data_IF_990225563331
#
_entry.id   IF_990225563331
#
_cell.length_a   1.000
_cell.length_b   1.000
_cell.length_c   1.000
_cell.angle_alpha   90.00
_cell.angle_beta   90.00
_cell.angle_gamma   90.00
#
_symmetry.space_group_name_H-M   'P 1'
#
loop_
_entity.id
_entity.type
_entity.pdbx_description
1 polymer ?
#
# COMPACT_ATOMS: atom_id res chain seq x y z
N UNK A 1 -16.57 -25.66 11.25
CA UNK A 1 -15.87 -25.01 10.56
C UNK A 1 -14.53 -25.45 10.43
N UNK A 2 -13.82 -25.79 9.42
CA UNK A 2 -12.43 -25.68 9.66
C UNK A 2 -11.57 -24.58 9.79
N UNK A 3 -10.83 -24.32 10.73
CA UNK A 3 -10.39 -22.97 11.35
C UNK A 3 -8.91 -22.69 10.54
N UNK A 4 -9.55 -21.48 9.59
CA UNK A 4 -7.96 -21.07 8.85
C UNK A 4 -7.11 -20.81 9.68
N UNK A 5 -5.86 -21.54 9.02
CA UNK A 5 -5.24 -21.19 9.66
C UNK A 5 -4.17 -20.10 9.54
N UNK A 6 -4.26 -18.79 10.17
CA UNK A 6 -3.73 -17.63 9.89
C UNK A 6 -2.03 -17.84 10.12
N UNK A 7 -0.92 -17.58 9.82
CA UNK A 7 0.78 -17.51 10.05
C UNK A 7 1.13 -16.48 9.88
N UNK A 8 2.43 -16.54 10.21
CA UNK A 8 3.43 -15.38 9.71
C UNK A 8 3.66 -15.79 8.42
N UNK A 9 3.81 -16.83 7.59
CA UNK A 9 3.67 -17.45 6.78
C UNK A 9 2.93 -16.27 5.40
N UNK A 10 1.54 -16.13 5.72
CA UNK A 10 0.90 -15.27 4.83
C UNK A 10 1.19 -13.98 4.69
N UNK A 11 2.05 -13.42 5.30
CA UNK A 11 2.72 -12.08 5.75
C UNK A 11 4.01 -11.97 5.24
N UNK A 12 4.39 -12.47 3.64
CA UNK A 12 5.77 -12.39 3.83
C UNK A 12 6.30 -10.63 3.69
N UNK A 13 7.36 -10.59 4.35
CA UNK A 13 8.15 -9.36 4.25
C UNK A 13 7.88 -8.52 3.04
N UNK A 14 7.73 -7.39 2.87
CA UNK A 14 7.76 -6.75 1.54
C UNK A 14 9.61 -6.34 1.46
N UNK A 15 9.77 -6.51 -0.12
CA UNK A 15 10.72 -6.22 -0.62
C UNK A 15 11.50 -5.00 0.18
N UNK A 16 10.59 -3.96 -0.31
CA UNK A 16 10.74 -2.34 -0.23
C UNK A 16 11.32 -2.49 1.60
N UNK A 17 10.67 -3.24 2.28
CA UNK A 17 10.95 -2.83 3.71
C UNK A 17 12.26 -3.40 4.40
N UNK A 18 12.75 -4.33 3.46
CA UNK A 18 14.28 -5.01 3.29
C UNK A 18 14.94 -4.56 2.36
N UNK A 19 15.02 -2.97 2.94
CA UNK A 19 15.80 -1.99 2.15
C UNK A 19 17.48 -1.75 2.87
N UNK A 20 18.64 -1.32 2.49
CA UNK A 20 20.01 -1.03 2.82
C UNK A 20 19.21 -0.54 4.25
N UNK A 21 20.29 -0.44 5.21
CA UNK A 21 20.00 0.20 6.87
C UNK A 21 19.53 0.15 7.69
N UNK A 22 18.34 -0.83 7.49
CA UNK A 22 17.65 -1.78 8.48
C UNK A 22 17.87 -2.90 8.92
N UNK A 23 17.07 -3.05 10.27
CA UNK A 23 17.19 -4.57 11.21
C UNK A 23 16.43 -5.92 10.26
N UNK A 24 17.01 -6.44 9.38
CA UNK A 24 15.75 -7.27 8.83
C UNK A 24 15.40 -8.23 9.51
N UNK A 25 16.08 -8.86 10.92
CA UNK A 25 15.17 -9.62 11.65
C UNK A 25 14.40 -9.06 12.63
N UNK A 26 14.54 -7.89 12.97
CA UNK A 26 13.27 -7.10 13.32
C UNK A 26 12.40 -6.83 12.31
N UNK A 27 12.01 -6.51 10.94
CA UNK A 27 11.40 -6.17 10.55
C UNK A 27 10.95 -7.41 9.89
N UNK A 28 11.37 -8.97 9.88
CA UNK A 28 10.75 -9.71 9.47
C UNK A 28 9.95 -10.52 10.66
N UNK A 29 10.05 -10.05 12.15
CA UNK A 29 9.17 -10.26 13.13
C UNK A 29 8.18 -9.42 12.95
N UNK A 30 7.77 -8.59 12.34
CA UNK A 30 6.46 -8.13 12.41
C UNK A 30 5.34 -8.67 11.65
N UNK A 31 6.05 -9.62 11.25
CA UNK A 31 4.92 -10.44 10.45
C UNK A 31 4.03 -11.82 11.52
N UNK A 32 4.72 -11.77 12.48
CA UNK A 32 3.97 -12.59 13.78
C UNK A 32 3.21 -11.73 14.27
N UNK A 33 3.43 -10.41 14.61
CA UNK A 33 2.04 -8.97 15.22
C UNK A 33 1.13 -9.22 13.86
N UNK A 34 1.79 -9.02 13.13
CA UNK A 34 0.35 -9.28 11.71
C UNK A 34 -0.60 -9.84 11.62
N UNK A 35 0.34 -11.74 11.84
CA UNK A 35 -0.66 -13.13 12.21
C UNK A 35 -1.64 -13.04 13.35
N UNK A 36 -1.31 -11.95 14.61
CA UNK A 36 -1.82 -12.24 15.62
C UNK A 36 -2.95 -10.95 15.24
N UNK A 37 -3.05 -10.12 14.70
CA UNK A 37 -3.46 -9.00 14.24
C UNK A 37 -5.22 -9.80 13.38
N UNK A 38 -4.58 -10.56 12.47
CA UNK A 38 -5.18 -11.01 11.04
C UNK A 38 -6.07 -12.52 12.03
N UNK A 39 -5.92 -13.01 12.80
CA UNK A 39 -6.42 -13.86 13.83
C UNK A 39 -7.11 -13.26 14.56
N UNK A 40 -7.11 -12.47 15.39
CA UNK A 40 -8.18 -11.70 16.08
C UNK A 40 -9.28 -10.84 15.27
N UNK A 41 -8.86 -10.39 14.52
CA UNK A 41 -9.89 -9.73 13.48
C UNK A 41 -11.09 -10.99 12.92
N UNK A 42 -10.29 -12.22 12.32
CA UNK A 42 -11.09 -13.35 11.78
C UNK A 42 -12.04 -13.89 12.83
N UNK A 43 -11.44 -13.60 13.93
CA UNK A 43 -11.97 -14.54 15.15
C UNK A 43 -13.58 -13.75 15.08
N UNK A 44 -13.47 -12.44 15.02
CA UNK A 44 -13.96 -11.25 15.39
C UNK A 44 -15.05 -11.61 14.27
N UNK A 45 -14.71 -11.72 13.20
CA UNK A 45 -15.70 -11.45 11.72
C UNK A 45 -16.42 -12.40 11.56
N UNK A 46 -15.89 -13.43 12.59
CA UNK A 46 -17.17 -14.99 12.23
C UNK A 46 -17.99 -14.76 13.42
N UNK A 47 -17.77 -13.97 14.95
CA UNK A 47 -18.68 -13.97 15.50
C UNK A 47 -19.80 -12.79 15.21
N UNK A 48 -19.53 -11.64 14.53
CA UNK A 48 -20.12 -10.57 14.19
C UNK A 48 -21.15 -10.90 12.93
N UNK A 49 -20.98 -12.28 12.45
CA UNK A 49 -21.47 -12.39 11.13
C UNK A 49 -22.24 -13.90 11.71
N UNK A 50 -23.30 -13.93 11.38
CA UNK A 50 -24.17 -15.21 11.43
C UNK A 50 -24.70 -15.90 10.12
N UNK A 51 -24.73 -17.23 10.25
CA UNK A 51 -25.31 -17.31 8.88
C UNK A 51 -26.51 -17.02 8.08
N UNK A 52 -27.43 -16.69 9.20
CA UNK A 52 -28.37 -15.56 8.29
C UNK A 52 -28.38 -13.87 8.30
N UNK A 53 -27.24 -13.63 8.55
CA UNK A 53 -26.71 -12.11 8.49
C UNK A 53 -27.53 -11.27 7.06
N UNK A 54 -28.18 -10.49 7.38
CA UNK A 54 -28.32 -9.89 6.15
C UNK A 54 -27.07 -9.41 5.22
N UNK A 55 -27.06 -8.98 3.83
CA UNK A 55 -26.29 -7.99 3.03
C UNK A 55 -25.46 -6.66 3.69
N UNK A 56 -26.46 -5.83 4.73
CA UNK A 56 -26.21 -5.12 5.27
C UNK A 56 -25.26 -5.55 6.80
N UNK A 57 -25.77 -6.03 7.32
CA UNK A 57 -25.06 -6.51 8.49
C UNK A 57 -23.87 -7.19 8.04
N UNK A 58 -23.34 -8.15 6.89
CA UNK A 58 -22.26 -8.88 6.57
C UNK A 58 -21.33 -7.43 6.08
N UNK A 59 -22.04 -6.62 5.79
CA UNK A 59 -21.08 -4.42 5.18
C UNK A 59 -20.81 -4.24 6.16
N UNK A 60 -21.37 -3.73 7.84
CA UNK A 60 -21.28 -3.31 8.70
C UNK A 60 -19.90 -4.08 9.26
N UNK A 61 -20.32 -5.68 9.33
CA UNK A 61 -19.15 -6.58 10.31
C UNK A 61 -17.81 -6.13 9.26
N UNK A 62 -17.73 -6.25 7.89
CA UNK A 62 -16.44 -5.97 7.26
C UNK A 62 -15.97 -4.61 7.44
N UNK A 63 -17.00 -3.67 7.11
CA UNK A 63 -16.38 -2.38 7.71
C UNK A 63 -15.88 -1.96 8.78
N UNK A 64 -16.09 -2.58 9.98
CA UNK A 64 -15.71 -2.31 11.33
C UNK A 64 -14.70 -3.32 11.41
N UNK A 65 -14.56 -4.55 10.78
CA UNK A 65 -13.21 -5.09 10.93
C UNK A 65 -12.29 -4.46 10.28
N UNK A 66 -12.43 -3.71 8.91
CA UNK A 66 -11.12 -2.20 8.59
C UNK A 66 -11.19 -1.50 9.51
N UNK A 67 -12.07 -0.89 10.22
CA UNK A 67 -11.46 -0.15 11.08
C UNK A 67 -10.98 -0.25 12.23
N UNK A 68 -11.08 -1.67 12.84
CA UNK A 68 -10.42 -2.24 14.25
C UNK A 68 -9.04 -3.02 13.15
N UNK A 69 -8.74 -2.97 12.32
CA UNK A 69 -7.26 -3.23 11.80
C UNK A 69 -6.90 -1.36 11.28
N UNK A 70 -6.98 -0.27 11.32
CA UNK A 70 -7.12 1.04 11.57
C UNK A 70 -6.45 1.05 12.93
N UNK A 71 -7.38 0.98 13.45
CA UNK A 71 -7.01 0.90 15.31
C UNK A 71 -6.05 0.13 15.60
N UNK A 72 -5.55 -1.02 15.34
CA UNK A 72 -4.58 -1.55 15.73
C UNK A 72 -3.09 -1.38 15.26
N UNK A 73 -3.16 -0.59 14.43
CA UNK A 73 -1.69 0.13 13.84
C UNK A 73 -1.64 1.32 14.14
N UNK A 74 -2.49 1.87 14.80
CA UNK A 74 -2.31 3.01 15.98
C UNK A 74 -2.07 2.63 17.16
N UNK A 75 -2.37 1.85 17.21
CA UNK A 75 -2.59 1.23 19.11
C UNK A 75 -0.70 0.57 18.91
N UNK A 76 0.00 0.08 17.77
CA UNK A 76 0.90 -0.39 17.44
C UNK A 76 1.94 0.97 17.57
N UNK A 77 1.75 2.03 16.88
CA UNK A 77 2.29 2.95 16.97
C UNK A 77 2.80 3.58 18.24
N UNK A 78 1.46 3.89 19.05
CA UNK A 78 1.84 4.73 20.27
C UNK A 78 2.64 3.77 21.51
N UNK A 79 2.46 1.98 21.20
CA UNK A 79 3.01 1.67 22.08
C UNK A 79 4.63 1.07 21.50
N UNK A 80 5.15 2.35 20.40
CA UNK A 80 6.50 2.19 20.08
C UNK A 80 7.26 1.02 19.41
N UNK A 81 6.19 -0.04 19.37
CA UNK A 81 6.32 -1.31 18.99
C UNK A 81 6.42 -1.08 17.40
N UNK A 82 6.29 -0.23 16.66
CA UNK A 82 6.49 0.03 15.15
C UNK A 82 8.12 0.36 14.95
N UNK A 83 8.43 -0.86 14.04
CA UNK A 83 10.12 -0.52 14.06
C UNK A 83 10.17 -0.81 12.49
N UNK A 84 11.51 0.36 12.35
CA UNK A 84 11.78 0.33 10.91
C UNK A 84 10.60 1.32 9.64
N UNK A 85 11.48 2.08 9.18
CA UNK A 85 10.46 3.31 8.45
C UNK A 85 11.48 4.20 7.96
N UNK A 86 11.89 5.08 7.04
CA UNK A 86 12.46 5.83 6.48
C UNK A 86 12.06 7.26 7.71
N UNK A 87 13.06 7.68 8.22
CA UNK A 87 12.61 8.48 9.21
C UNK A 87 12.48 8.54 10.71
N UNK A 88 13.56 7.80 11.48
CA UNK A 88 13.10 7.56 13.14
C UNK A 88 11.38 7.53 13.33
N UNK A 89 10.84 6.86 12.50
CA UNK A 89 9.29 7.12 12.79
C UNK A 89 8.36 6.77 14.68
N UNK A 90 9.54 6.68 15.16
CA UNK A 90 9.36 6.10 16.50
C UNK A 90 8.79 7.23 17.50
N UNK A 91 8.71 8.32 16.75
CA UNK A 91 8.69 10.03 17.76
C UNK A 91 7.05 10.32 17.87
N UNK A 92 6.11 10.15 16.88
CA UNK A 92 4.93 10.46 16.62
C UNK A 92 3.85 9.49 15.92
N UNK A 93 3.14 8.67 16.71
CA UNK A 93 2.10 7.87 16.87
C UNK A 93 0.78 8.53 15.89
N UNK A 94 0.57 9.82 16.33
CA UNK A 94 -0.81 10.71 15.72
C UNK A 94 -0.34 10.16 14.11
N UNK A 95 0.72 10.30 13.32
CA UNK A 95 1.11 10.48 11.92
C UNK A 95 -0.25 9.14 11.28
N UNK A 96 -0.07 7.54 12.36
CA UNK A 96 -1.15 6.89 11.67
C UNK A 96 -2.32 6.83 11.86
N UNK A 97 -3.30 7.81 12.58
CA UNK A 97 -4.23 8.95 12.65
C UNK A 97 -4.39 10.10 11.31
N UNK A 98 -3.18 10.58 10.97
CA UNK A 98 -3.19 12.26 10.44
C UNK A 98 -4.28 11.44 8.88
N UNK A 99 -4.99 12.03 8.67
CA UNK A 99 -5.50 11.84 7.02
C UNK A 99 -5.06 12.47 6.19
N UNK A 100 -4.80 10.88 4.80
CA UNK A 100 -4.48 11.81 3.86
C UNK A 100 -5.75 12.63 3.14
N UNK A 101 -5.63 14.00 2.68
CA UNK A 101 -6.15 15.11 2.36
C UNK A 101 -6.41 15.30 0.93
N UNK A 102 -6.60 16.19 0.14
CA UNK A 102 -6.33 16.51 -1.33
C UNK A 102 -5.57 17.86 -1.45
N UNK A 103 -4.87 18.51 -0.56
CA UNK A 103 -3.84 19.45 -0.01
C UNK A 103 -2.47 18.82 1.01
N UNK A 104 -2.85 17.34 0.70
CA UNK A 104 -1.74 16.54 1.35
C UNK A 104 -2.01 15.29 1.14
N UNK A 105 -1.73 14.94 -0.39
CA UNK A 105 -1.80 13.79 -0.95
C UNK A 105 -0.44 12.98 -0.55
N UNK A 106 -0.87 11.31 -0.72
CA UNK A 106 0.98 10.75 -0.04
C UNK A 106 1.56 10.94 -1.40
N UNK A 107 3.07 10.29 -1.68
CA UNK A 107 3.37 10.91 -2.95
C UNK A 107 4.80 9.78 -2.60
N UNK A 108 4.60 8.66 -3.08
CA UNK A 108 5.39 8.12 -3.18
C UNK A 108 6.30 7.55 -4.62
N UNK A 109 7.54 7.92 -4.34
CA UNK A 109 8.61 7.89 -5.28
C UNK A 109 8.98 6.33 -5.95
N UNK A 110 9.01 6.25 -7.26
CA UNK A 110 8.69 4.88 -8.19
C UNK A 110 9.90 4.99 -8.88
N UNK A 111 10.38 3.71 -9.63
CA UNK A 111 11.51 4.06 -10.15
C UNK A 111 13.40 3.79 -9.86
N UNK A 112 14.19 4.55 -10.10
CA UNK A 112 15.17 5.06 -9.53
C UNK A 112 15.04 5.53 -8.18
N UNK A 113 15.31 4.97 -6.98
CA UNK A 113 15.06 5.43 -5.54
C UNK A 113 16.54 4.68 -5.28
N UNK A 114 18.00 6.06 -5.69
CA UNK A 114 19.01 5.97 -5.09
C UNK A 114 19.41 5.11 -3.29
N UNK A 115 18.68 5.83 -2.36
CA UNK A 115 18.58 5.62 -1.13
C UNK A 115 18.04 4.18 -0.89
N UNK A 116 18.19 3.41 -2.04
CA UNK A 116 17.57 2.26 -1.69
C UNK A 116 18.82 1.46 -2.09
N UNK A 117 19.84 1.64 -2.93
CA UNK A 117 21.03 1.19 -3.36
C UNK A 117 22.51 1.23 -1.74
N UNK A 118 22.96 0.00 -1.33
CA UNK A 118 23.49 -0.27 -0.63
C UNK A 118 24.32 0.63 -0.35
N UNK A 119 25.15 1.01 0.38
CA UNK A 119 26.55 2.25 -0.06
C UNK A 119 26.72 3.48 -0.70
N UNK A 120 25.03 4.06 -0.96
CA UNK A 120 24.55 5.19 -1.47
C UNK A 120 25.16 6.48 -1.15
N UNK A 121 25.52 7.26 -2.00
CA UNK A 121 26.05 8.80 -0.98
C UNK A 121 24.97 9.73 -1.46
N UNK A 122 24.81 9.88 -0.30
CA UNK A 122 24.06 11.66 -0.66
C UNK A 122 24.92 12.98 -1.82
N UNK A 123 24.15 13.23 -3.05
CA UNK A 123 24.72 13.79 -3.75
C UNK A 123 24.09 15.83 -3.80
N UNK A 124 24.33 16.61 -2.93
CA UNK A 124 23.31 17.33 -2.73
C UNK A 124 23.54 18.59 -4.45
N UNK A 125 24.39 18.37 -4.96
CA UNK A 125 23.90 19.05 -6.21
C UNK A 125 22.50 18.41 -7.08
N UNK A 126 22.78 17.51 -7.16
CA UNK A 126 21.71 16.47 -8.16
C UNK A 126 20.48 16.60 -7.15
N UNK A 127 20.75 16.69 -5.58
CA UNK A 127 19.52 16.16 -4.93
C UNK A 127 19.17 14.97 -4.96
N UNK A 128 20.13 13.93 -5.12
CA UNK A 128 19.91 12.71 -5.26
C UNK A 128 20.70 11.35 -4.59
N UNK A 129 20.39 10.37 -4.11
CA UNK A 129 21.71 9.68 -4.12
C UNK A 129 22.39 8.53 -5.03
N UNK A 130 24.08 8.46 -5.26
CA UNK A 130 24.50 8.52 -5.86
C UNK A 130 25.68 6.68 -5.86
N UNK A 131 25.96 6.01 -6.63
CA UNK A 131 26.92 5.32 -6.44
C UNK A 131 25.99 4.00 -5.25
N UNK A 132 26.57 2.99 -4.70
CA UNK A 132 25.91 1.88 -4.25
C UNK A 132 25.73 0.18 -5.06
N UNK A 133 25.22 -0.49 -4.22
CA UNK A 133 25.09 -2.16 -4.73
C UNK A 133 23.31 -1.85 -4.52
N UNK A 134 23.16 -2.73 -5.72
CA UNK A 134 21.97 -3.18 -6.37
C UNK A 134 21.47 -3.92 -4.84
N UNK A 135 20.07 -3.66 -4.27
CA UNK A 135 19.22 -3.93 -3.30
C UNK A 135 17.96 -4.95 -4.04
N UNK A 136 17.36 -5.97 -3.53
CA UNK A 136 15.95 -6.64 -3.98
C UNK A 136 14.96 -5.00 -4.28
N UNK A 137 14.97 -4.13 -3.10
CA UNK A 137 14.42 -3.03 -2.80
C UNK A 137 14.46 -2.29 -4.12
N UNK A 138 16.00 -1.93 -4.56
CA UNK A 138 16.35 -1.04 -5.50
C UNK A 138 15.71 -1.89 -7.11
N UNK A 139 16.12 -3.15 -6.79
CA UNK A 139 15.45 -3.95 -8.13
C UNK A 139 13.78 -3.76 -8.32
N UNK A 140 12.83 -3.81 -7.52
CA UNK A 140 11.70 -4.10 -7.77
C UNK A 140 11.37 -2.66 -7.92
N UNK A 141 11.62 -1.57 -7.10
CA UNK A 141 11.31 -0.11 -7.25
C UNK A 141 11.45 -0.05 -8.93
N UNK A 142 12.67 -0.30 -9.37
CA UNK A 142 13.05 0.15 -10.64
C UNK A 142 12.51 -0.38 -11.78
N UNK A 143 12.37 -2.07 -11.75
CA UNK A 143 11.31 -2.43 -12.59
C UNK A 143 9.48 -1.67 -12.48
N UNK A 144 9.04 -1.39 -11.44
CA UNK A 144 8.03 -0.28 -11.03
C UNK A 144 7.95 0.75 -12.03
N UNK A 145 9.07 1.20 -12.10
CA UNK A 145 9.30 2.39 -12.77
C UNK A 145 9.40 2.16 -14.17
N UNK A 146 9.88 1.23 -14.79
CA UNK A 146 10.05 0.90 -16.33
C UNK A 146 8.67 0.89 -16.68
N UNK A 147 7.48 0.03 -15.31
CA UNK A 147 6.32 -0.44 -15.99
C UNK A 147 5.87 0.87 -16.29
N UNK A 148 5.32 1.65 -15.16
CA UNK A 148 5.17 2.87 -15.13
C UNK A 148 5.71 4.17 -16.30
N UNK A 149 6.57 4.07 -16.78
CA UNK A 149 7.29 4.54 -18.20
C UNK A 149 6.71 3.84 -19.46
N UNK A 150 6.23 2.52 -19.36
CA UNK A 150 5.40 1.74 -20.53
C UNK A 150 4.34 2.30 -20.28
N UNK A 151 3.51 2.13 -19.61
CA UNK A 151 2.28 2.84 -19.37
C UNK A 151 1.85 4.53 -19.69
N UNK A 152 3.35 5.06 -19.42
CA UNK A 152 3.00 7.01 -19.94
C UNK A 152 2.97 6.77 -21.18
N UNK A 153 3.88 5.90 -21.86
CA UNK A 153 3.71 5.70 -23.76
C UNK A 153 3.08 4.96 -24.10
N UNK A 154 2.13 4.06 -23.33
CA UNK A 154 1.02 3.34 -24.30
C UNK A 154 -0.35 4.54 -23.92
N UNK A 155 -0.23 5.27 -22.74
CA UNK A 155 -1.78 5.59 -22.54
C UNK A 155 -1.98 6.57 -22.37
N UNK A 156 -0.78 7.55 -22.45
CA UNK A 156 -0.73 9.15 -22.23
C UNK A 156 0.65 9.69 -22.80
N UNK A 157 0.53 9.44 -24.19
CA UNK A 157 1.99 9.38 -24.54
C UNK A 157 1.90 10.94 -24.69
N UNK A 158 3.37 11.66 -25.03
CA UNK A 158 3.72 12.96 -24.09
C UNK A 158 3.00 13.82 -23.16
N UNK A 159 2.65 13.15 -22.10
CA UNK A 159 1.39 13.77 -20.82
C UNK A 159 2.56 13.24 -19.70
N UNK A 160 2.65 13.96 -18.51
CA UNK A 160 2.98 13.87 -17.58
C UNK A 160 2.23 13.66 -16.35
N UNK A 161 0.85 13.27 -16.42
CA UNK A 161 0.24 13.02 -15.60
C UNK A 161 -0.54 11.82 -16.34
N UNK A 162 -0.83 10.50 -15.24
CA UNK A 162 -1.38 9.49 -15.92
C UNK A 162 -2.60 8.78 -14.84
N UNK A 163 -3.62 9.12 -14.92
CA UNK A 163 -4.47 8.92 -14.03
C UNK A 163 -5.20 7.42 -13.78
N UNK A 164 -4.93 6.92 -12.94
CA UNK A 164 -5.45 5.38 -13.19
C UNK A 164 -7.04 5.18 -12.49
N UNK A 165 -7.85 4.96 -14.15
CA UNK A 165 -9.23 5.00 -13.79
C UNK A 165 -9.54 3.21 -13.46
N UNK A 166 -10.53 3.41 -12.03
CA UNK A 166 -10.63 2.59 -11.50
C UNK A 166 -12.14 2.41 -11.68
N UNK A 167 -12.37 1.13 -12.26
CA UNK A 167 -13.61 0.37 -12.48
C UNK A 167 -14.26 -0.29 -11.11
N UNK A 168 -15.10 0.19 -10.71
CA UNK A 168 -15.96 -0.04 -9.54
C UNK A 168 -16.75 -1.58 -9.90
N UNK A 169 -17.14 -2.41 -8.56
CA UNK A 169 -17.94 -3.59 -8.83
C UNK A 169 -19.59 -3.57 -9.61
N UNK A 170 -19.77 -1.88 -9.92
CA UNK A 170 -21.12 -2.15 -10.19
C UNK A 170 -20.91 -1.15 -11.52
N UNK A 171 -19.86 -1.12 -12.24
CA UNK A 171 -19.06 -0.52 -13.59
C UNK A 171 -18.96 0.77 -13.80
N UNK A 172 -19.15 1.54 -12.53
CA UNK A 172 -18.84 2.74 -12.69
C UNK A 172 -17.74 3.14 -12.14
N UNK A 173 -17.16 4.32 -12.82
CA UNK A 173 -15.47 4.84 -12.99
C UNK A 173 -15.32 6.19 -12.23
N UNK A 174 -14.21 5.74 -11.80
CA UNK A 174 -13.62 6.67 -10.78
C UNK A 174 -12.37 6.59 -10.95
N UNK A 175 -12.05 7.79 -10.36
CA UNK A 175 -10.05 8.25 -10.63
C UNK A 175 -9.57 7.82 -9.34
N UNK A 176 -8.85 6.79 -9.34
CA UNK A 176 -7.83 6.16 -8.45
C UNK A 176 -6.41 6.64 -8.26
N UNK A 177 -5.46 6.48 -8.01
CA UNK A 177 -3.98 7.07 -7.38
C UNK A 177 -3.65 7.27 -9.23
N UNK A 178 -2.86 8.12 -8.87
CA UNK A 178 -1.75 8.95 -10.27
C UNK A 178 -0.63 8.63 -10.64
N UNK A 179 -0.10 8.31 -11.52
CA UNK A 179 1.24 8.35 -11.89
C UNK A 179 1.87 10.25 -12.54
N UNK A 180 2.49 10.57 -12.11
CA UNK A 180 2.91 11.70 -12.39
C UNK A 180 4.72 11.76 -12.44
N UNK A 181 5.46 12.00 -13.55
CA UNK A 181 6.43 12.58 -14.19
C UNK A 181 6.89 13.86 -14.80
N UNK A 182 8.00 14.07 -15.06
CA UNK A 182 8.70 15.41 -16.01
C UNK A 182 8.22 16.59 -14.79
N UNK A 183 7.95 17.58 -15.05
CA UNK A 183 8.19 18.75 -14.89
C UNK A 183 6.73 18.96 -13.72
N UNK A 184 5.72 18.06 -13.62
CA UNK A 184 4.66 17.97 -12.47
C UNK A 184 5.00 16.83 -11.34
N UNK A 185 6.17 16.09 -11.77
CA UNK A 185 6.63 15.46 -10.66
C UNK A 185 8.17 16.14 -9.76
N UNK A 186 8.73 17.28 -10.55
CA UNK A 186 9.46 17.63 -9.77
C UNK A 186 9.37 18.71 -9.26
N UNK A 187 7.94 19.77 -9.61
CA UNK A 187 7.34 20.44 -8.47
C UNK A 187 6.63 19.91 -7.35
N UNK A 188 5.88 18.51 -7.75
CA UNK A 188 5.36 18.01 -6.26
C UNK A 188 6.13 17.34 -5.12
N UNK A 189 7.31 16.98 -5.72
CA UNK A 189 8.96 16.98 -4.95
C UNK A 189 9.40 18.03 -4.19
N UNK A 190 9.21 19.53 -5.00
CA UNK A 190 10.09 20.49 -4.33
C UNK A 190 9.17 21.00 -3.15
N UNK A 191 7.35 20.73 -3.56
CA UNK A 191 6.49 21.06 -2.39
C UNK A 191 6.52 19.88 -1.38
N UNK A 192 7.05 19.00 -1.30
CA UNK A 192 6.82 17.98 -0.57
C UNK A 192 7.82 18.00 0.03
N UNK A 193 9.26 18.82 -0.06
CA UNK A 193 10.38 19.12 0.75
C UNK A 193 9.95 20.45 1.78
N UNK A 194 9.32 21.21 0.80
CA UNK A 194 8.72 22.55 1.36
C UNK A 194 7.73 22.16 3.06
N UNK A 195 7.03 21.37 2.43
CA UNK A 195 5.80 20.67 3.36
C UNK A 195 6.55 20.22 4.72
N UNK A 196 7.67 19.00 4.64
CA UNK A 196 8.19 18.89 5.59
C UNK A 196 9.32 19.70 6.40
N UNK A 197 9.82 20.60 5.76
CA UNK A 197 10.46 21.79 6.02
C UNK A 197 9.86 22.57 7.21
N UNK A 198 8.45 23.21 6.57
CA UNK A 198 7.61 23.78 7.10
C UNK A 198 6.64 23.14 8.75
N UNK A 199 7.32 21.77 8.68
CA UNK A 199 6.47 20.96 10.05
C UNK A 199 7.97 20.86 10.98
N UNK A 200 9.30 21.40 10.54
CA UNK A 200 10.19 21.34 11.63
C UNK A 200 11.36 20.15 11.38
N UNK A 201 10.68 19.43 10.25
CA UNK A 201 11.47 18.51 10.19
C UNK A 201 12.79 18.33 9.10
N UNK A 202 13.91 17.43 9.28
CA UNK A 202 14.68 17.54 8.07
C UNK A 202 14.64 16.99 6.81
N UNK A 203 14.61 17.58 5.87
CA UNK A 203 14.47 17.70 4.54
C UNK A 203 15.71 17.66 3.52
N UNK A 204 16.78 17.57 4.39
CA UNK A 204 17.85 17.74 3.73
C UNK A 204 18.51 16.79 2.95
N UNK A 205 17.87 15.54 3.00
CA UNK A 205 18.20 14.47 2.52
C UNK A 205 17.34 13.61 1.96
N UNK A 206 16.08 14.66 1.29
CA UNK A 206 14.93 13.54 0.58
C UNK A 206 15.62 14.20 -1.10
N UNK A 207 15.11 12.80 -0.86
CA UNK A 207 15.74 12.67 -2.55
C UNK A 207 14.03 13.24 -3.76
N UNK A 208 15.00 14.06 -4.14
CA UNK A 208 13.73 14.55 -5.40
C UNK A 208 14.37 15.22 -6.77
N UNK A 209 15.57 14.94 -6.43
CA UNK A 209 16.14 15.24 -7.77
C UNK A 209 15.77 14.46 -8.90
N UNK A 210 16.99 14.48 -10.11
CA UNK A 210 16.67 13.60 -11.31
C UNK A 210 15.56 13.66 -12.01
N UNK A 211 15.25 12.04 -12.41
CA UNK A 211 13.73 12.15 -13.32
C UNK A 211 12.96 11.63 -12.33
N UNK A 212 12.18 11.70 -11.44
CA UNK A 212 10.94 11.05 -10.31
C UNK A 212 10.00 10.80 -10.77
N UNK A 213 9.96 9.55 -10.88
CA UNK A 213 8.03 9.30 -11.08
C UNK A 213 7.70 9.18 -9.75
N UNK A 214 6.59 9.90 -9.12
CA UNK A 214 5.59 9.27 -8.06
C UNK A 214 3.95 9.01 -8.24
N UNK A 215 3.70 8.00 -7.56
CA UNK A 215 2.38 7.16 -7.37
C UNK A 215 1.85 9.00 -6.28
N UNK A 216 0.66 9.53 -6.81
CA UNK A 216 0.08 10.27 -6.20
C UNK A 216 -1.55 9.64 -5.83
N UNK A 217 -1.99 9.69 -4.39
CA UNK A 217 -2.96 8.83 -3.84
C UNK A 217 -3.92 10.08 -4.86
N UNK A 218 -5.61 9.07 -4.70
CA UNK A 218 -6.69 9.69 -5.54
C UNK A 218 -6.80 10.69 -4.53
N UNK A 219 -8.41 11.33 -4.96
CA UNK A 219 -8.85 12.17 -4.12
C UNK A 219 -9.52 12.00 -3.21
N UNK A 220 -9.68 12.53 -2.12
CA UNK A 220 -10.85 11.91 -0.42
C UNK A 220 -12.26 11.41 -1.06
N UNK A 221 -12.79 11.72 -1.71
CA UNK A 221 -13.72 11.98 -2.19
C UNK A 221 -13.61 9.96 -3.14
N UNK A 222 -12.85 10.11 -4.39
CA UNK A 222 -12.80 9.06 -4.89
C UNK A 222 -12.09 7.72 -4.11
N UNK A 223 -11.29 8.22 -3.16
CA UNK A 223 -10.98 7.18 -2.27
C UNK A 223 -11.97 6.30 -1.58
N UNK A 224 -13.11 8.12 -0.23
CA UNK A 224 -14.24 7.40 0.32
C UNK A 224 -14.84 5.91 -0.99
N UNK A 225 -15.61 6.96 -2.14
CA UNK A 225 -15.77 5.83 -2.84
C UNK A 225 -15.35 4.35 -3.28
N UNK A 226 -14.24 4.42 -3.66
CA UNK A 226 -13.65 3.29 -3.87
C UNK A 226 -13.36 2.10 -2.71
N UNK A 227 -13.42 2.90 -1.41
CA UNK A 227 -12.99 1.96 -0.07
C UNK A 227 -14.43 1.22 0.15
N UNK A 228 -15.67 2.15 0.19
CA UNK A 228 -16.74 1.86 0.39
C UNK A 228 -16.95 0.50 -0.18
N UNK A 229 -16.97 0.35 -2.11
CA UNK A 229 -16.70 -0.25 -2.79
C UNK A 229 -16.26 -1.67 -2.58
N UNK A 230 -15.14 -1.49 -2.17
CA UNK A 230 -14.16 -2.68 -1.92
C UNK A 230 -14.76 -3.86 -0.37
N UNK A 231 -15.09 -2.65 0.50
CA UNK A 231 -15.60 -3.09 1.48
C UNK A 231 -17.60 -3.99 0.72
N UNK A 232 -18.30 -3.45 0.45
CA UNK A 232 -19.25 -4.05 0.10
C UNK A 232 -18.90 -5.32 -0.97
N UNK A 233 -17.90 -5.24 -1.88
CA UNK A 233 -17.71 -6.78 -2.48
C UNK A 233 -17.08 -7.26 -1.92
N UNK A 234 -16.60 -7.40 -0.58
CA UNK A 234 -16.29 -8.29 0.16
C UNK A 234 -16.77 -9.10 1.12
N UNK A 235 -17.88 -8.29 1.56
CA UNK A 235 -19.33 -8.61 2.59
C UNK A 235 -20.29 -8.66 1.51
N UNK A 236 -20.69 -8.75 0.10
CA UNK A 236 -21.31 -9.45 -0.66
C UNK A 236 -20.90 -10.54 -1.85
N UNK A 237 -19.59 -10.65 -1.47
CA UNK A 237 -19.51 -11.78 -2.54
C UNK A 237 -19.82 -13.49 -1.84
N UNK A 238 -20.06 -14.44 -2.50
CA UNK A 238 -19.86 -15.68 -2.20
C UNK A 238 -18.86 -16.86 -1.70
N UNK A 239 -18.85 -17.59 -0.19
CA UNK A 239 -17.91 -18.23 -0.20
C UNK A 239 -17.01 -18.69 -1.19
N UNK A 240 -15.72 -18.66 -0.83
CA UNK A 240 -14.91 -18.78 -1.97
C UNK A 240 -14.43 -17.78 -3.22
N UNK A 241 -15.22 -16.61 -3.25
CA UNK A 241 -14.66 -16.00 -4.56
C UNK A 241 -13.53 -15.18 -4.35
N UNK A 242 -12.70 -16.05 -5.23
CA UNK A 242 -11.11 -15.66 -5.11
C UNK A 242 -11.10 -14.03 -6.05
N UNK A 243 -11.70 -14.22 -6.86
CA UNK A 243 -11.47 -12.60 -7.55
C UNK A 243 -12.31 -11.83 -7.12
N UNK A 244 -13.37 -11.96 -5.86
CA UNK A 244 -14.06 -10.63 -5.51
C UNK A 244 -12.62 -10.08 -4.43
N UNK A 245 -12.25 -11.19 -4.02
CA UNK A 245 -10.76 -10.98 -2.85
C UNK A 245 -9.67 -10.12 -3.92
N UNK A 246 -9.45 -10.76 -4.90
CA UNK A 246 -8.26 -9.61 -5.31
C UNK A 246 -8.86 -8.86 -6.49
N UNK A 247 -9.98 -7.87 -6.45
CA UNK A 247 -10.64 -6.80 -7.16
C UNK A 247 -10.51 -5.91 -5.72
N UNK A 248 -11.18 -6.84 -4.83
CA UNK A 248 -11.45 -5.39 -3.42
C UNK A 248 -9.58 -5.18 -2.76
N UNK A 249 -8.48 -6.08 -2.67
CA UNK A 249 -7.53 -5.86 -2.34
C UNK A 249 -6.79 -4.66 -3.62
N UNK A 250 -6.87 -4.48 -5.06
CA UNK A 250 -6.91 -3.74 -6.05
C UNK A 250 -7.43 -2.24 -5.16
N UNK A 251 -8.73 -2.79 -4.72
CA UNK A 251 -9.56 -1.24 -4.68
C UNK A 251 -9.15 -0.48 -3.32
N UNK A 252 -8.68 -1.47 -2.03
CA UNK A 252 -8.02 -1.08 -1.16
C UNK A 252 -6.63 0.00 -1.19
N UNK A 253 -5.89 -0.79 -1.82
CA UNK A 253 -4.41 -0.28 -2.39
C UNK A 253 -4.82 1.19 -3.00
N UNK A 254 -5.71 1.42 -3.45
CA UNK A 254 -6.47 2.68 -4.34
C UNK A 254 -6.76 3.67 -3.06
N UNK A 255 -7.49 3.23 -2.13
CA UNK A 255 -8.31 4.19 -1.11
C UNK A 255 -7.36 4.34 0.22
N UNK A 256 -6.34 4.66 0.34
CA UNK A 256 -5.76 4.37 1.70
C UNK A 256 -6.17 5.73 2.10
N UNK A 257 -6.07 5.61 3.75
CA UNK A 257 -6.96 6.54 4.87
C UNK A 257 -6.30 7.21 5.47
N UNK A 258 -5.02 6.89 6.25
CA UNK A 258 -4.00 7.75 7.01
C UNK A 258 -2.73 7.60 5.78
N UNK A 259 -1.94 8.66 6.25
CA UNK A 259 -0.35 8.61 5.79
C UNK A 259 0.52 8.23 6.18
N UNK A 260 0.42 7.20 7.47
CA UNK A 260 1.19 6.01 7.71
C UNK A 260 0.52 4.70 7.74
N UNK A 261 0.77 3.49 7.54
CA UNK A 261 0.41 1.84 7.96
C UNK A 261 -0.41 1.75 7.32
N UNK A 262 -0.64 2.36 6.18
CA UNK A 262 -2.12 1.86 4.87
C UNK A 262 -1.35 0.25 4.12
N UNK A 263 -0.44 0.35 4.00
CA UNK A 263 0.06 -1.37 3.55
C UNK A 263 -0.45 -1.97 4.81
N UNK A 264 0.22 -2.02 5.76
CA UNK A 264 0.14 -3.27 7.02
C UNK A 264 -1.38 -3.16 6.83
N UNK A 265 -2.10 -2.28 7.65
CA UNK A 265 -3.57 -2.56 7.04
C UNK A 265 -4.34 -3.36 6.82
N UNK A 266 -4.17 -2.91 5.36
CA UNK A 266 -4.57 -3.77 3.90
C UNK A 266 -4.17 -5.00 4.10
N UNK A 267 -3.11 -5.27 4.44
CA UNK A 267 -2.64 -6.66 4.56
C UNK A 267 -3.30 -7.49 5.82
N UNK A 268 -2.90 -7.05 6.56
CA UNK A 268 -4.06 -7.49 7.69
C UNK A 268 -5.68 -7.76 7.59
N UNK A 269 -6.28 -7.11 7.37
CA UNK A 269 -7.76 -6.79 6.76
C UNK A 269 -7.52 -7.79 5.84
N UNK A 270 -7.00 -7.85 5.07
CA UNK A 270 -7.05 -8.67 3.46
C UNK A 270 -6.63 -10.55 4.16
N UNK A 271 -5.74 -10.65 4.91
CA UNK A 271 -5.65 -12.27 5.08
C UNK A 271 -6.80 -11.92 6.11
N UNK A 272 -7.33 -11.53 6.66
CA UNK A 272 -8.41 -11.91 7.68
C UNK A 272 -9.99 -12.43 7.27
N UNK A 273 -10.00 -11.18 6.53
CA UNK A 273 -11.12 -11.32 5.28
C UNK A 273 -11.23 -12.33 4.44
N UNK A 274 -10.10 -12.59 3.76
CA UNK A 274 -9.43 -13.96 3.26
C UNK A 274 -10.03 -15.22 3.30
N UNK A 275 -9.56 -15.58 4.63
CA UNK A 275 -9.97 -16.42 5.68
C UNK A 275 -11.28 -16.81 5.98
N UNK A 276 -12.16 -15.70 5.96
CA UNK A 276 -13.65 -15.54 6.25
C UNK A 276 -14.14 -16.19 5.00
N UNK A 277 -13.87 -15.40 3.91
CA UNK A 277 -14.62 -15.78 2.66
C UNK A 277 -13.84 -16.53 1.76
N UNK A 278 -13.01 -17.18 1.81
CA UNK A 278 -12.27 -18.14 1.19
C UNK A 278 -12.34 -19.86 1.44
N UNK A 279 -12.50 -19.42 2.99
CA UNK A 279 -12.61 -20.60 3.83
C UNK A 279 -10.73 -21.32 4.40
N UNK A 280 -10.38 -20.25 3.61
CA UNK A 280 -8.55 -20.42 4.02
C UNK A 280 -7.75 -19.21 3.85
N UNK A 281 -6.16 -19.25 4.75
CA UNK A 281 -5.44 -17.74 5.17
C UNK A 281 -5.29 -17.83 3.61
N UNK A 282 -5.11 -16.87 3.09
CA UNK A 282 -3.83 -16.50 1.79
C UNK A 282 -2.81 -15.72 2.21
N UNK A 283 -1.80 -16.43 1.36
CA UNK A 283 -0.47 -15.70 1.05
C UNK A 283 -0.27 -14.97 0.59
N UNK A 284 0.38 -13.65 1.27
CA UNK A 284 0.08 -12.32 0.29
C UNK A 284 1.38 -11.97 -0.49
N UNK A 285 0.86 -11.51 -1.92
CA UNK A 285 2.26 -11.70 -2.62
C UNK A 285 2.98 -9.97 -1.86
N UNK A 286 4.44 -10.15 -2.09
CA UNK A 286 5.66 -9.43 -1.26
C UNK A 286 5.24 -7.95 -1.73
N UNK A 287 4.57 -7.57 -3.14
CA UNK A 287 4.54 -6.16 -4.02
C UNK A 287 3.19 -5.84 -4.39
N UNK A 288 2.73 -6.66 -3.56
CA UNK A 288 1.10 -6.05 -4.04
C UNK A 288 0.55 -3.95 -4.27
N UNK A 289 1.00 -4.12 -3.09
CA UNK A 289 1.23 -2.72 -3.18
C UNK A 289 1.43 -1.82 -4.28
N UNK A 290 2.77 -1.71 -4.70
CA UNK A 290 3.30 -1.87 -5.79
C UNK A 290 2.63 -1.90 -7.14
N UNK A 291 2.40 -2.93 -7.36
CA UNK A 291 1.30 -3.71 -8.92
C UNK A 291 0.03 -3.33 -8.32
N UNK A 292 -0.43 -2.95 -7.39
CA UNK A 292 -2.10 -2.26 -7.20
C UNK A 292 -2.05 -0.63 -8.00
N UNK A 293 -0.88 -0.12 -7.21
CA UNK A 293 -1.00 1.16 -7.32
C UNK A 293 0.12 1.73 -8.58
N UNK A 294 0.81 0.84 -9.57
CA UNK A 294 1.28 1.29 -10.76
C UNK A 294 0.87 0.33 -11.84
N UNK A 295 0.94 -0.74 -11.90
CA UNK A 295 0.00 -1.78 -13.60
C UNK A 295 -0.96 -1.47 -13.75
N UNK A 296 -2.18 -0.53 -13.10
CA UNK A 296 -3.21 -0.63 -13.11
C UNK A 296 -4.93 -1.43 -12.72
N UNK A 297 -5.59 -1.74 -13.05
CA UNK A 297 -6.41 -2.75 -12.74
C UNK A 297 -6.44 -3.97 -13.18
N UNK A 298 -6.62 -4.46 -14.15
CA UNK A 298 -6.08 -5.55 -15.14
C UNK A 298 -5.23 -6.28 -14.63
N UNK A 299 -4.09 -5.84 -14.95
CA UNK A 299 -2.83 -5.76 -14.61
C UNK A 299 -2.40 -6.67 -13.27
N UNK A 300 -2.92 -5.50 -12.27
CA UNK A 300 -2.82 -6.14 -10.88
C UNK A 300 -4.19 -7.05 -10.11
N UNK A 301 -5.16 -7.48 -11.11
CA UNK A 301 -6.21 -8.44 -10.39
C UNK A 301 -6.02 -10.03 -11.12
N UNK A 302 -5.55 -9.85 -12.92
CA UNK A 302 -5.40 -11.15 -13.58
C UNK A 302 -4.34 -11.88 -12.87
N UNK A 303 -5.22 -13.16 -12.63
CA UNK A 303 -4.53 -14.61 -12.13
C UNK A 303 -3.64 -15.40 -12.87
N UNK A 304 -2.57 -16.41 -12.79
CA UNK A 304 -1.72 -15.97 -11.98
C UNK A 304 -1.18 -14.88 -12.26
N UNK A 305 -0.68 -14.27 -11.00
CA UNK A 305 0.07 -12.66 -10.70
C UNK A 305 1.64 -13.43 -11.24
N UNK A 306 1.78 -12.49 -12.76
CA UNK A 306 3.05 -12.55 -13.46
C UNK A 306 4.40 -12.06 -12.75
N UNK A 307 4.24 -11.73 -11.91
CA UNK A 307 5.41 -11.06 -11.21
C UNK A 307 5.95 -11.51 -9.74
N UNK A 308 6.43 -12.82 -9.92
CA UNK A 308 7.74 -13.34 -8.81
C UNK A 308 8.85 -13.58 -9.35
N UNK A 309 9.06 -13.58 -10.84
CA UNK A 309 10.30 -14.74 -11.40
C UNK A 309 11.14 -13.51 -11.98
N UNK A 310 11.40 -12.28 -11.62
CA UNK A 310 11.99 -10.89 -12.58
C UNK A 310 12.41 -10.26 -12.08
N UNK A 311 12.65 -10.58 -10.53
CA UNK A 311 13.77 -9.91 -10.15
C UNK A 311 15.40 -10.31 -9.05
#
# INVERSE_FOLDING_TARGET
MVSARITSGNFPTPYLALRAGVDQEQVSAFADEQADAARMLFWRLQMDVTPDATARERCAAVAATYERALAWRYALARRGAIVGGVGNVGADAERFRTPITDDSPNLDRIGRVGRFYEGARWDAETLTYVGGVDTRAARITEAYGRAALARFAAECPGGEVLDNVVTLPDGARVTGNRLIRGETARRAGAELAERVTARGLDASRMEIGGDPIYVVTATSRDRAVIREAALRLLATAEPGDEQAWWQASYLLHQAPTYKKGSDAVTRVFRVAVGAWLLGYAPTLDQDTDLRCMVLGQTAATTLPHVCGGAA
#
